data_IF_126371766781
#
_entry.id   IF_126371766781
#
_cell.length_a   1.000
_cell.length_b   1.000
_cell.length_c   1.000
_cell.angle_alpha   90.00
_cell.angle_beta   90.00
_cell.angle_gamma   90.00
#
_symmetry.space_group_name_H-M   'P 1'
#
loop_
_entity.id
_entity.type
_entity.pdbx_description
1 polymer ?
#
# COMPACT_ATOMS: atom_id res chain seq x y z
N UNK A 1 0.52 39.49 -18.96
CA UNK A 1 0.38 38.53 -17.72
C UNK A 1 1.00 38.12 -17.15
N UNK A 2 1.57 37.68 -16.16
CA UNK A 2 2.31 37.18 -15.36
C UNK A 2 2.48 35.59 -15.12
N UNK A 3 1.17 34.96 -15.75
CA UNK A 3 1.08 33.76 -15.92
C UNK A 3 0.73 33.22 -17.28
N UNK A 4 1.12 33.68 -18.44
CA UNK A 4 1.13 33.27 -19.96
C UNK A 4 2.49 33.04 -20.16
N UNK A 5 2.74 32.09 -20.80
CA UNK A 5 4.36 31.69 -21.38
C UNK A 5 3.68 31.12 -22.74
N UNK A 6 4.14 31.92 -24.04
CA UNK A 6 3.89 31.45 -25.14
C UNK A 6 5.20 30.33 -25.78
N UNK A 7 4.94 29.50 -26.39
CA UNK A 7 5.72 28.50 -26.81
C UNK A 7 6.02 27.92 -28.12
N UNK A 8 6.99 27.64 -28.54
CA UNK A 8 6.66 26.98 -30.17
C UNK A 8 7.02 25.32 -29.43
N UNK A 9 6.66 24.31 -30.73
CA UNK A 9 5.93 23.24 -30.58
C UNK A 9 7.49 22.10 -30.22
N UNK A 10 8.91 22.56 -30.28
CA UNK A 10 10.12 22.04 -30.58
C UNK A 10 10.76 22.35 -28.79
N UNK A 11 10.00 23.40 -27.93
CA UNK A 11 10.63 23.90 -26.73
C UNK A 11 9.44 23.20 -25.63
N UNK A 12 8.70 22.26 -25.59
CA UNK A 12 7.54 22.08 -24.38
C UNK A 12 8.70 21.21 -23.70
N UNK A 13 9.64 20.50 -23.47
CA UNK A 13 10.76 20.04 -22.39
C UNK A 13 11.19 21.03 -21.56
N UNK A 14 11.63 22.23 -22.25
CA UNK A 14 11.98 23.36 -21.60
C UNK A 14 11.40 24.25 -20.71
N UNK A 15 10.04 23.96 -21.37
CA UNK A 15 8.65 24.86 -20.76
C UNK A 15 8.31 24.44 -19.65
N UNK A 16 8.28 23.13 -19.17
CA UNK A 16 7.95 22.66 -18.18
C UNK A 16 8.91 22.91 -16.96
N UNK A 17 9.90 23.08 -17.30
CA UNK A 17 11.00 23.94 -16.23
C UNK A 17 10.36 25.14 -15.80
N UNK A 18 10.54 25.65 -16.88
CA UNK A 18 10.14 26.97 -16.61
C UNK A 18 8.95 27.33 -15.85
N UNK A 19 7.63 26.68 -16.34
CA UNK A 19 6.04 26.85 -15.57
C UNK A 19 6.15 26.20 -13.78
N UNK A 20 7.23 25.24 -13.57
CA UNK A 20 7.43 24.95 -12.24
C UNK A 20 8.25 25.82 -11.61
N UNK A 21 9.11 26.39 -12.24
CA UNK A 21 10.13 27.69 -11.49
C UNK A 21 8.84 28.84 -11.16
N UNK A 22 7.89 29.43 -12.20
CA UNK A 22 6.99 30.08 -11.73
C UNK A 22 6.37 29.72 -10.93
N UNK A 23 5.61 28.74 -10.52
CA UNK A 23 4.78 28.90 -9.63
C UNK A 23 5.57 28.63 -7.73
N UNK A 24 6.65 27.78 -7.86
CA UNK A 24 7.18 28.20 -6.69
C UNK A 24 8.19 29.37 -6.02
N UNK A 25 8.06 30.32 -7.50
CA UNK A 25 8.53 31.89 -7.08
C UNK A 25 7.37 32.77 -6.68
N UNK A 26 6.12 32.13 -6.82
CA UNK A 26 4.86 32.76 -7.06
C UNK A 26 4.56 32.90 -5.39
N UNK A 27 4.47 34.14 -4.43
CA UNK A 27 3.53 34.03 -3.25
C UNK A 27 2.12 34.17 -3.72
N UNK A 28 1.36 33.97 -2.29
CA UNK A 28 -0.25 33.94 -2.73
C UNK A 28 -0.42 35.14 -3.46
N UNK A 29 -1.44 34.65 -3.98
CA UNK A 29 -1.88 36.12 -4.92
C UNK A 29 -3.15 36.53 -3.41
N UNK A 30 -2.31 37.77 -2.87
CA UNK A 30 -3.66 38.48 -1.87
C UNK A 30 -4.57 39.27 -3.15
N UNK A 31 -5.85 39.43 -2.97
CA UNK A 31 -6.88 40.60 -3.71
C UNK A 31 -6.57 41.73 -3.04
N UNK A 32 -6.64 42.57 -3.99
CA UNK A 32 -6.95 43.98 -3.57
C UNK A 32 -7.87 44.28 -2.16
N UNK A 33 -7.66 44.24 -1.42
CA UNK A 33 -8.54 45.14 -0.60
C UNK A 33 -9.88 46.41 -0.98
N UNK A 34 -10.67 46.48 -1.26
CA UNK A 34 -11.90 47.49 -1.80
C UNK A 34 -11.62 47.85 -0.23
N UNK A 35 -11.63 49.30 -0.40
CA UNK A 35 -11.44 50.29 0.22
C UNK A 35 -12.68 50.97 1.17
N UNK A 36 -13.17 51.03 2.30
CA UNK A 36 -14.07 51.82 3.18
C UNK A 36 -15.58 52.05 3.15
N UNK A 37 -16.44 51.35 4.21
CA UNK A 37 -15.99 52.22 5.18
C UNK A 37 -16.67 50.96 6.90
N UNK A 38 -15.95 50.91 7.62
CA UNK A 38 -15.99 51.04 9.14
C UNK A 38 -16.88 51.99 9.71
N UNK A 39 -18.09 51.74 10.41
CA UNK A 39 -18.34 52.46 11.38
C UNK A 39 -17.59 52.62 12.95
N UNK A 40 -18.12 53.36 13.48
CA UNK A 40 -17.02 53.39 14.88
C UNK A 40 -17.01 52.27 16.07
N UNK A 41 -15.92 51.99 16.03
CA UNK A 41 -15.83 50.49 17.05
C UNK A 41 -16.79 51.10 18.37
N UNK A 42 -17.11 50.39 19.29
CA UNK A 42 -17.27 50.26 21.04
C UNK A 42 -16.14 50.40 21.40
N UNK A 43 -16.27 50.64 23.01
CA UNK A 43 -15.20 51.21 23.91
C UNK A 43 -14.45 49.51 24.05
N UNK A 44 -13.22 49.65 24.55
CA UNK A 44 -12.39 48.45 24.50
C UNK A 44 -12.86 47.33 25.63
N UNK A 45 -13.14 45.94 24.85
CA UNK A 45 -13.78 45.00 26.06
C UNK A 45 -12.25 44.57 26.88
N UNK A 46 -12.04 44.60 28.19
CA UNK A 46 -10.78 43.65 28.53
C UNK A 46 -10.71 42.59 28.49
N UNK A 47 -9.68 42.18 27.03
CA UNK A 47 -9.21 41.36 26.96
C UNK A 47 -8.87 40.25 28.07
N UNK A 48 -9.64 39.39 27.94
CA UNK A 48 -9.33 38.08 29.14
C UNK A 48 -8.13 37.01 28.16
N UNK A 49 -7.37 36.93 28.99
CA UNK A 49 -6.10 35.69 28.75
C UNK A 49 -6.69 34.69 27.83
N UNK A 50 -6.46 34.39 26.72
CA UNK A 50 -6.94 32.77 26.02
C UNK A 50 -5.84 31.98 26.12
N UNK A 51 -6.21 31.02 26.94
CA UNK A 51 -5.26 30.47 26.66
C UNK A 51 -4.23 29.84 25.80
N UNK A 52 -3.09 29.30 25.91
CA UNK A 52 -2.56 28.71 24.50
C UNK A 52 -2.87 27.34 23.36
N UNK A 53 -3.33 27.50 22.35
CA UNK A 53 -3.64 26.15 21.74
C UNK A 53 -2.56 24.99 21.55
N UNK A 54 -3.07 23.90 22.27
CA UNK A 54 -2.26 23.25 22.17
C UNK A 54 -1.57 22.76 20.76
N UNK A 55 0.20 23.17 21.34
CA UNK A 55 0.98 22.62 19.95
C UNK A 55 0.83 21.27 19.86
N UNK A 56 0.16 21.00 18.74
CA UNK A 56 0.52 19.27 18.23
C UNK A 56 1.55 19.43 17.00
N UNK A 57 2.75 19.06 17.67
CA UNK A 57 3.64 18.93 16.94
C UNK A 57 4.00 18.56 15.20
N UNK A 58 4.64 18.70 14.81
CA UNK A 58 4.68 18.77 13.58
C UNK A 58 5.00 17.10 12.47
N UNK A 59 3.84 17.22 11.98
CA UNK A 59 4.00 15.56 11.26
C UNK A 59 5.43 14.95 11.21
N UNK A 60 5.55 13.70 11.20
CA UNK A 60 6.95 13.46 11.47
C UNK A 60 7.72 12.50 10.26
N UNK A 61 6.70 12.86 9.54
CA UNK A 61 7.25 12.47 7.57
C UNK A 61 5.58 12.78 6.89
N UNK A 62 6.22 12.99 6.08
CA UNK A 62 5.02 12.97 5.31
C UNK A 62 5.13 11.64 3.63
N UNK A 63 3.82 11.28 3.19
CA UNK A 63 3.71 10.53 2.06
C UNK A 63 4.82 9.34 2.09
N UNK A 64 6.01 9.65 0.86
CA UNK A 64 6.56 7.88 0.59
C UNK A 64 7.85 7.78 1.75
N UNK A 65 8.07 9.07 2.36
CA UNK A 65 9.27 9.32 3.38
C UNK A 65 8.72 8.71 4.45
N UNK A 66 7.46 8.78 5.16
CA UNK A 66 7.46 7.62 6.57
C UNK A 66 7.68 6.21 5.99
N UNK A 67 7.31 5.79 4.54
CA UNK A 67 7.45 4.55 4.31
C UNK A 67 8.82 4.40 4.32
N UNK A 68 9.73 4.79 3.78
CA UNK A 68 11.44 5.00 4.03
C UNK A 68 11.57 4.84 5.31
N UNK A 69 10.88 5.47 6.37
CA UNK A 69 11.29 5.36 8.18
C UNK A 69 10.52 4.36 8.64
N UNK A 70 9.80 3.59 8.30
CA UNK A 70 9.09 2.13 8.60
C UNK A 70 7.86 2.88 9.67
N UNK A 71 7.14 4.31 8.96
CA UNK A 71 6.00 4.49 9.75
C UNK A 71 4.93 4.95 9.05
N UNK A 72 4.04 3.37 8.81
CA UNK A 72 2.92 3.12 8.10
C UNK A 72 2.34 1.93 8.76
N UNK A 73 1.35 1.67 8.02
CA UNK A 73 0.42 0.72 8.47
C UNK A 73 0.50 -0.56 7.43
N UNK A 74 0.06 -1.49 7.52
CA UNK A 74 0.45 -2.28 6.53
C UNK A 74 -0.77 -3.57 6.90
N UNK A 75 -1.26 -3.75 5.55
CA UNK A 75 -2.25 -4.88 6.16
C UNK A 75 -1.78 -6.17 5.03
N UNK A 76 -1.92 -7.43 5.13
CA UNK A 76 -1.02 -8.54 4.67
C UNK A 76 -2.68 -9.06 4.03
N UNK A 77 -3.08 -9.24 3.02
CA UNK A 77 -4.01 -10.21 2.61
C UNK A 77 -3.42 -11.24 1.79
N UNK A 78 -3.94 -12.55 2.37
CA UNK A 78 -3.28 -14.11 2.09
C UNK A 78 -4.83 -14.63 1.21
N UNK A 79 -4.15 -15.03 0.34
CA UNK A 79 -5.17 -15.77 -0.03
C UNK A 79 -4.63 -17.21 0.54
N UNK A 80 -6.66 -18.25 1.59
CA UNK A 80 -6.10 -19.64 1.91
C UNK A 80 -7.05 -20.36 1.07
N UNK A 81 -7.27 -19.95 -0.20
CA UNK A 81 -7.85 -21.44 -0.57
C UNK A 81 -7.17 -21.92 -1.12
N UNK A 82 -8.49 -22.79 -1.81
CA UNK A 82 -7.95 -24.14 -1.68
C UNK A 82 -6.80 -24.88 -3.02
N UNK A 83 -6.81 -24.14 -3.37
CA UNK A 83 -5.79 -24.12 -4.84
C UNK A 83 -4.52 -24.12 -4.55
N UNK A 84 -3.59 -23.59 -3.24
CA UNK A 84 -2.49 -23.64 -2.55
C UNK A 84 -2.33 -24.01 -2.43
N UNK A 85 -3.08 -25.26 -1.43
CA UNK A 85 -2.87 -26.51 -1.08
C UNK A 85 -1.78 -26.41 0.34
N UNK A 86 -1.85 -27.60 1.07
CA UNK A 86 -1.03 -27.43 2.25
C UNK A 86 0.47 -27.49 2.17
N UNK A 87 0.97 -28.24 1.13
CA UNK A 87 2.25 -28.24 1.21
C UNK A 87 2.61 -26.55 0.63
N UNK A 88 2.08 -26.20 -0.23
CA UNK A 88 2.75 -24.73 -0.73
C UNK A 88 2.39 -23.98 0.71
N UNK A 89 0.96 -23.98 1.16
CA UNK A 89 0.80 -22.92 2.46
C UNK A 89 1.81 -23.11 3.49
N UNK A 90 2.72 -24.22 3.97
CA UNK A 90 3.21 -24.81 4.88
C UNK A 90 5.12 -24.64 4.29
N UNK A 91 5.52 -24.66 3.58
CA UNK A 91 6.68 -24.82 2.77
C UNK A 91 7.00 -23.45 1.98
N UNK A 92 6.02 -22.62 1.44
CA UNK A 92 6.07 -21.34 0.95
C UNK A 92 5.47 -20.09 1.31
N UNK A 93 4.51 -20.41 1.78
CA UNK A 93 3.17 -18.77 2.00
C UNK A 93 3.67 -18.25 3.05
N UNK A 94 3.53 -19.55 4.71
CA UNK A 94 4.22 -19.14 5.81
C UNK A 94 5.62 -18.82 5.47
N UNK A 95 6.15 -19.20 4.91
CA UNK A 95 8.24 -18.50 5.15
C UNK A 95 7.70 -17.16 4.51
N UNK A 96 7.00 -16.78 3.28
CA UNK A 96 6.87 -15.72 2.53
C UNK A 96 6.51 -14.30 3.51
N UNK A 97 5.34 -14.82 4.54
CA UNK A 97 4.85 -14.14 5.38
C UNK A 97 5.85 -13.76 6.34
N UNK A 98 6.35 -14.55 7.55
CA UNK A 98 7.30 -14.68 8.47
C UNK A 98 8.73 -14.39 7.59
N UNK A 99 8.93 -13.85 6.91
CA UNK A 99 10.06 -13.34 5.86
C UNK A 99 10.15 -11.82 6.24
N UNK A 100 8.56 -11.54 5.64
CA UNK A 100 8.17 -10.09 5.69
C UNK A 100 8.39 -9.76 6.77
N UNK A 101 7.30 -9.72 7.57
CA UNK A 101 7.31 -9.92 9.29
C UNK A 101 8.29 -9.57 9.85
N UNK A 102 9.74 -10.54 9.53
CA UNK A 102 10.54 -10.37 9.89
C UNK A 102 11.31 -9.27 9.74
N UNK A 103 10.93 -8.57 8.85
CA UNK A 103 11.99 -7.78 8.08
C UNK A 103 11.47 -6.30 8.65
N UNK A 104 10.46 -6.43 9.03
CA UNK A 104 9.70 -4.81 9.26
C UNK A 104 10.24 -4.84 10.74
N UNK A 105 10.10 -3.29 11.21
CA UNK A 105 10.29 -2.26 12.22
C UNK A 105 9.02 -2.44 12.82
N UNK A 106 8.27 -3.14 13.26
CA UNK A 106 7.05 -3.19 14.21
C UNK A 106 7.16 -2.83 15.33
N UNK A 107 6.67 -1.61 15.69
CA UNK A 107 6.68 -1.18 17.21
C UNK A 107 5.35 -0.27 17.21
N UNK A 108 4.98 0.04 18.42
CA UNK A 108 3.40 1.20 18.80
C UNK A 108 4.31 2.39 17.86
N UNK A 109 5.08 2.89 17.40
CA UNK A 109 6.01 4.07 16.98
C UNK A 109 6.39 3.98 15.15
N UNK A 110 6.35 2.35 14.81
CA UNK A 110 6.99 2.50 13.31
C UNK A 110 5.77 1.92 12.92
N UNK A 111 6.05 0.25 12.38
CA UNK A 111 5.07 -0.71 11.44
C UNK A 111 3.94 -0.66 12.40
N UNK A 112 2.81 -0.95 12.03
CA UNK A 112 1.67 -1.18 12.68
C UNK A 112 1.41 -2.60 11.26
N UNK A 113 1.15 -4.15 11.56
CA UNK A 113 1.19 -5.10 10.91
C UNK A 113 -0.60 -5.89 11.14
N UNK A 114 -1.14 -5.69 10.18
CA UNK A 114 -2.49 -6.29 9.98
C UNK A 114 -2.23 -7.43 9.21
N UNK A 115 -3.33 -9.01 9.70
CA UNK A 115 -2.77 -9.98 8.68
C UNK A 115 -4.25 -10.91 8.66
N UNK A 116 -4.72 -10.30 7.24
CA UNK A 116 -6.08 -11.33 7.00
C UNK A 116 -5.91 -12.16 6.41
N UNK A 117 -6.89 -13.17 6.17
CA UNK A 117 -6.69 -14.49 4.98
C UNK A 117 -8.29 -14.60 4.67
N UNK A 118 -8.32 -15.10 3.26
CA UNK A 118 -9.22 -15.18 2.14
C UNK A 118 -9.28 -16.34 1.71
N UNK A 119 -10.99 -16.57 1.34
CA UNK A 119 -10.91 -17.66 0.00
C UNK A 119 -12.47 -17.26 -0.24
N UNK A 120 -13.64 -18.15 -0.48
CA UNK A 120 -15.00 -17.60 0.29
C UNK A 120 -14.94 -16.99 1.33
N UNK A 121 -14.00 -16.68 2.73
CA UNK A 121 -14.48 -15.84 3.20
C UNK A 121 -13.59 -15.50 4.44
N UNK A 122 -13.41 -14.34 5.05
CA UNK A 122 -12.70 -13.06 5.14
C UNK A 122 -12.48 -14.12 6.55
N UNK A 123 -11.01 -13.90 7.05
CA UNK A 123 -10.68 -14.35 8.38
C UNK A 123 -9.67 -13.47 8.98
N UNK A 124 -9.73 -12.57 10.02
CA UNK A 124 -8.76 -12.16 10.77
C UNK A 124 -8.21 -13.10 11.43
N UNK A 125 -6.79 -12.89 10.83
CA UNK A 125 -5.48 -13.84 12.09
C UNK A 125 -4.91 -12.61 12.70
N UNK A 126 -4.55 -11.05 12.72
CA UNK A 126 -4.20 -10.31 13.39
C UNK A 126 -4.55 -8.97 13.01
N UNK A 127 -5.35 -8.15 13.75
CA UNK A 127 -6.17 -6.88 13.82
C UNK A 127 -5.24 -5.93 14.41
N UNK A 128 -5.36 -4.87 13.87
CA UNK A 128 -4.53 -3.51 14.34
C UNK A 128 -4.79 -3.19 15.54
N UNK A 129 -6.18 -3.62 16.49
CA UNK A 129 -6.15 -3.83 17.83
C UNK A 129 -5.59 -4.47 18.65
N UNK A 130 -5.35 -5.68 17.99
CA UNK A 130 -4.05 -6.55 18.82
C UNK A 130 -2.82 -6.30 19.02
N UNK A 131 -2.25 -6.67 20.08
CA UNK A 131 -1.12 -6.30 20.34
C UNK A 131 0.05 -6.89 19.10
N UNK A 132 -0.30 -7.91 18.91
CA UNK A 132 0.72 -8.45 18.05
C UNK A 132 0.69 -7.90 16.41
N UNK A 133 0.10 -6.63 16.25
CA UNK A 133 0.40 -5.55 15.54
C UNK A 133 1.72 -4.86 15.81
N UNK A 134 1.48 -4.64 16.90
CA UNK A 134 2.20 -3.16 16.74
C UNK A 134 3.87 -3.98 17.87
N UNK A 135 4.16 -4.94 18.52
CA UNK A 135 4.69 -5.55 19.05
C UNK A 135 5.20 -7.53 18.17
N UNK A 136 6.33 -6.38 18.33
CA UNK A 136 7.39 -7.75 17.33
C UNK A 136 7.46 -9.12 17.88
N UNK A 137 7.81 -8.85 19.18
CA UNK A 137 8.53 -10.70 20.06
C UNK A 137 6.72 -11.34 19.90
N UNK A 138 5.68 -10.43 20.37
CA UNK A 138 4.57 -11.07 19.92
C UNK A 138 3.96 -11.36 18.92
N UNK A 139 4.13 -10.89 17.33
CA UNK A 139 4.18 -11.03 16.40
C UNK A 139 4.90 -12.14 15.58
N UNK A 140 5.96 -12.08 16.24
CA UNK A 140 7.24 -13.63 16.26
C UNK A 140 6.59 -14.90 16.33
N UNK A 141 6.25 -14.51 17.29
CA UNK A 141 5.04 -15.62 18.37
C UNK A 141 4.30 -16.26 17.40
N UNK A 142 2.97 -15.64 17.26
CA UNK A 142 2.30 -15.47 16.76
C UNK A 142 2.01 -16.10 14.97
N UNK A 143 2.96 -15.78 14.21
CA UNK A 143 2.92 -15.70 12.84
C UNK A 143 3.20 -17.37 12.71
N UNK A 144 4.05 -18.65 13.41
CA UNK A 144 4.08 -19.57 13.31
C UNK A 144 3.06 -20.29 13.15
N UNK A 145 1.75 -20.37 13.58
CA UNK A 145 0.37 -20.51 14.23
C UNK A 145 0.03 -20.67 12.62
N UNK A 146 0.35 -19.71 11.65
CA UNK A 146 -0.18 -19.80 10.11
C UNK A 146 -0.49 -21.59 9.76
N UNK A 147 0.93 -21.59 10.39
CA UNK A 147 1.45 -23.55 9.32
C UNK A 147 0.08 -24.17 9.89
N UNK A 148 -0.79 -24.39 10.47
CA UNK A 148 -2.07 -24.81 11.43
C UNK A 148 -3.36 -24.59 11.00
N UNK A 149 -3.44 -23.67 10.97
CA UNK A 149 -4.76 -22.83 10.92
C UNK A 149 -5.55 -22.46 9.36
N UNK A 150 -4.46 -23.03 8.00
CA UNK A 150 -4.55 -23.20 6.50
C UNK A 150 -6.14 -23.47 6.72
N UNK A 151 -7.50 -23.22 5.54
CA UNK A 151 -8.54 -24.14 5.77
C UNK A 151 -8.70 -24.30 4.78
N UNK A 152 -8.15 -23.82 3.66
CA UNK A 152 -8.40 -24.31 2.27
C UNK A 152 -9.86 -24.18 1.34
N UNK A 153 -10.22 -22.62 1.34
CA UNK A 153 -11.30 -22.37 1.33
C UNK A 153 -11.43 -22.46 -0.04
N UNK A 154 -13.34 -22.90 -0.46
CA UNK A 154 -13.16 -22.73 -1.74
C UNK A 154 -13.48 -21.51 -2.45
N UNK A 155 -13.49 -21.27 -3.91
CA UNK A 155 -13.24 -19.51 -4.15
C UNK A 155 -12.15 -18.68 -3.93
N UNK A 156 -11.96 -17.98 -4.62
CA UNK A 156 -10.84 -17.07 -4.62
C UNK A 156 -11.28 -15.41 -4.22
N UNK A 157 -12.21 -15.05 -3.65
CA UNK A 157 -12.73 -13.97 -3.82
C UNK A 157 -11.55 -12.39 -3.45
N UNK A 158 -11.03 -12.12 -4.11
CA UNK A 158 -9.73 -11.13 -4.22
C UNK A 158 -10.22 -9.95 -3.72
N UNK A 159 -11.90 -9.17 -4.94
CA UNK A 159 -12.07 -7.63 -4.80
C UNK A 159 -12.83 -7.78 -3.30
N UNK A 160 -13.50 -8.73 -2.99
CA UNK A 160 -14.14 -8.87 -1.71
C UNK A 160 -13.07 -8.79 -0.63
N UNK A 161 -11.97 -9.79 -0.78
CA UNK A 161 -11.28 -9.49 0.58
C UNK A 161 -10.20 -8.09 0.64
N UNK A 162 -10.35 -7.63 -0.58
CA UNK A 162 -9.18 -6.20 -0.89
C UNK A 162 -10.49 -4.95 0.14
N UNK A 163 -11.75 -4.64 -0.40
CA UNK A 163 -12.93 -4.00 0.15
C UNK A 163 -12.97 -4.33 1.04
N UNK A 164 -13.24 -5.68 2.04
CA UNK A 164 -13.22 -5.73 3.21
C UNK A 164 -12.11 -5.26 4.45
N UNK A 165 -10.13 -5.02 3.79
CA UNK A 165 -9.44 -4.61 4.07
C UNK A 165 -9.65 -3.54 4.64
N UNK A 166 -9.78 -2.55 3.65
CA UNK A 166 -10.32 -1.18 3.42
C UNK A 166 -11.21 -1.23 4.22
N UNK A 167 -12.14 -1.39 4.39
CA UNK A 167 -12.74 -1.25 5.62
C UNK A 167 -12.70 -1.16 7.32
N UNK A 168 -12.26 -2.59 7.04
CA UNK A 168 -11.84 -3.23 8.69
C UNK A 168 -10.60 -2.79 9.11
N UNK A 169 -9.32 -2.73 8.57
CA UNK A 169 -8.26 -2.81 8.78
C UNK A 169 -7.90 -1.13 8.52
N UNK A 170 -7.90 -0.51 7.31
CA UNK A 170 -8.01 0.62 6.66
C UNK A 170 -8.39 2.00 7.28
N UNK A 171 -9.84 1.66 7.56
CA UNK A 171 -10.61 2.17 7.91
C UNK A 171 -11.27 2.24 9.57
N UNK A 172 -10.79 1.28 9.93
CA UNK A 172 -10.86 0.63 11.18
C UNK A 172 -10.67 1.92 12.20
N UNK A 173 -10.93 1.74 13.14
CA UNK A 173 -10.71 2.13 14.67
C UNK A 173 -9.69 2.60 15.16
N UNK A 174 -8.65 1.32 14.73
CA UNK A 174 -7.43 0.96 15.27
C UNK A 174 -6.49 1.68 14.43
N UNK A 175 -7.21 1.62 13.32
CA UNK A 175 -5.64 2.29 12.24
C UNK A 175 -5.57 3.67 12.27
N UNK A 176 -4.27 4.07 11.93
CA UNK A 176 -3.93 5.84 12.93
C UNK A 176 -3.94 6.52 11.68
N UNK A 177 -4.48 7.53 11.86
CA UNK A 177 -5.05 8.81 11.03
C UNK A 177 -3.85 9.50 10.54
N UNK A 178 -2.42 9.35 11.04
CA UNK A 178 -1.65 10.12 10.59
C UNK A 178 -0.26 9.51 9.74
N UNK A 179 -0.33 7.99 9.56
CA UNK A 179 0.18 7.22 9.04
C UNK A 179 0.06 7.40 7.59
N UNK A 180 0.96 6.63 6.06
CA UNK A 180 0.66 6.00 4.97
C UNK A 180 0.19 4.44 5.42
N UNK A 181 -0.72 4.45 4.40
CA UNK A 181 -1.41 3.11 4.37
C UNK A 181 -1.12 2.26 3.25
N UNK A 182 -0.40 0.73 3.39
CA UNK A 182 0.25 0.12 2.50
C UNK A 182 -0.67 -1.45 2.50
N UNK A 183 -0.67 -1.89 1.51
CA UNK A 183 -1.62 -3.46 1.38
C UNK A 183 -1.21 -4.19 0.62
N UNK A 184 -0.71 -5.82 1.09
CA UNK A 184 -0.09 -6.55 0.08
C UNK A 184 -0.82 -7.91 0.15
N UNK A 185 -1.49 -8.10 -1.28
CA UNK A 185 -2.00 -8.68 -1.66
C UNK A 185 -1.44 -9.91 -1.85
N UNK A 186 -1.53 -11.58 -1.34
CA UNK A 186 -0.84 -12.35 -1.92
C UNK A 186 -2.19 -14.04 -2.53
N UNK A 187 -1.64 -13.73 -3.71
CA UNK A 187 -2.61 -14.81 -4.64
C UNK A 187 -1.90 -15.92 -5.57
N UNK A 188 -2.62 -17.32 -5.66
CA UNK A 188 -1.68 -18.42 -6.64
C UNK A 188 -2.90 -18.64 -7.68
N UNK A 189 -4.05 -17.39 -7.89
CA UNK A 189 -5.27 -17.75 -8.60
C UNK A 189 -5.39 -16.22 -8.98
N UNK A 190 -6.94 -16.69 -9.39
CA UNK A 190 -7.80 -14.92 -10.16
C UNK A 190 -8.95 -14.95 -9.25
N UNK A 191 -9.65 -14.35 -9.42
CA UNK A 191 -10.66 -13.48 -8.51
C UNK A 191 -12.11 -14.90 -9.33
N UNK A 192 -12.62 -15.06 -8.16
CA UNK A 192 -13.74 -15.98 -8.91
C UNK A 192 -14.58 -15.50 -9.48
N UNK A 193 -14.86 -14.32 -9.06
CA UNK A 193 -15.77 -13.80 -10.32
C UNK A 193 -15.44 -12.67 -11.16
N UNK A 194 -15.91 -13.35 -12.18
CA UNK A 194 -15.13 -12.75 -13.28
C UNK A 194 -15.40 -11.23 -14.03
N UNK A 195 -14.36 -10.69 -14.41
CA UNK A 195 -14.36 -8.79 -15.06
C UNK A 195 -13.54 -8.48 -14.52
N UNK A 196 -12.61 -7.44 -15.67
CA UNK A 196 -11.72 -6.97 -16.05
C UNK A 196 -11.98 -5.62 -15.00
N UNK A 197 -13.27 -4.96 -15.11
CA UNK A 197 -14.01 -4.07 -15.00
C UNK A 197 -13.90 -4.17 -13.19
N UNK A 198 -14.11 -5.07 -12.63
CA UNK A 198 -14.33 -5.17 -10.99
C UNK A 198 -12.70 -4.77 -10.23
N UNK A 199 -11.38 -5.42 -11.25
CA UNK A 199 -10.29 -5.35 -10.43
C UNK A 199 -9.75 -3.77 -10.89
N UNK A 200 -10.05 -3.42 -11.83
CA UNK A 200 -9.78 -2.08 -12.23
C UNK A 200 -10.14 -0.90 -10.91
N UNK A 201 -11.93 -1.34 -11.01
CA UNK A 201 -12.43 -0.69 -9.82
C UNK A 201 -11.82 -0.53 -8.29
N UNK A 202 -11.43 -1.94 -7.93
CA UNK A 202 -11.18 -1.85 -6.38
C UNK A 202 -9.70 -1.38 -6.39
N UNK A 203 -9.22 -1.08 -7.45
CA UNK A 203 -7.89 -0.57 -7.45
C UNK A 203 -8.19 0.86 -7.26
N UNK A 204 -9.17 1.70 -8.40
CA UNK A 204 -9.51 2.97 -7.96
C UNK A 204 -9.79 3.22 -6.70
N UNK A 205 -10.27 2.11 -5.88
CA UNK A 205 -11.06 2.99 -4.58
C UNK A 205 -9.53 2.54 -3.64
N UNK A 206 -8.61 1.93 -3.47
CA UNK A 206 -7.42 1.56 -2.87
C UNK A 206 -6.37 3.72 -3.43
N UNK A 207 -6.23 3.69 -4.42
CA UNK A 207 -5.95 5.24 -5.15
C UNK A 207 -6.92 6.02 -4.36
N UNK A 208 -7.97 5.72 -4.12
CA UNK A 208 -9.18 7.02 -3.88
C UNK A 208 -8.98 7.42 -2.11
N UNK A 209 -8.58 6.37 -1.52
CA UNK A 209 -8.48 6.27 -0.04
C UNK A 209 -6.39 6.21 -0.08
N UNK A 210 -6.08 6.53 -0.71
CA UNK A 210 -4.16 7.10 -0.68
C UNK A 210 -3.85 5.71 -0.06
N UNK A 211 -4.12 4.39 -0.41
CA UNK A 211 -3.75 3.55 0.03
C UNK A 211 -2.67 2.63 -1.15
N UNK A 212 -1.04 2.56 -0.71
CA UNK A 212 -0.48 2.30 -1.62
C UNK A 212 -0.49 0.36 -1.61
N UNK A 213 -1.34 -0.18 -2.71
CA UNK A 213 -1.94 -1.57 -2.98
C UNK A 213 -0.39 -2.32 -4.26
N UNK A 214 0.08 -3.26 -3.01
CA UNK A 214 1.18 -4.13 -3.84
C UNK A 214 0.40 -5.29 -4.29
N UNK A 215 0.47 -6.27 -5.41
CA UNK A 215 -0.19 -7.32 -5.59
C UNK A 215 1.07 -8.47 -5.99
N UNK A 216 0.70 -9.35 -5.70
CA UNK A 216 1.44 -10.78 -5.45
C UNK A 216 0.99 -11.75 -6.47
N UNK A 217 0.98 -12.28 -7.32
CA UNK A 217 0.73 -13.51 -7.96
C UNK A 217 1.62 -14.51 -8.22
N UNK A 218 1.44 -15.86 -7.77
CA UNK A 218 2.07 -16.95 -7.75
C UNK A 218 1.66 -17.88 -8.40
N UNK A 219 2.56 -18.73 -9.51
CA UNK A 219 2.17 -19.84 -10.41
C UNK A 219 0.56 -19.19 -11.52
N UNK A 220 -0.43 -20.32 -11.24
CA UNK A 220 -1.53 -20.13 -12.35
C UNK A 220 -2.02 -18.31 -11.96
N UNK A 221 -1.62 -17.27 -11.59
CA UNK A 221 -2.18 -16.37 -11.13
C UNK A 221 -1.86 -15.85 -12.26
N UNK A 222 -3.05 -14.83 -13.14
CA UNK A 222 -2.45 -14.36 -14.76
C UNK A 222 -2.01 -13.20 -14.08
N UNK A 223 -1.09 -12.83 -14.75
CA UNK A 223 -0.38 -11.33 -14.99
C UNK A 223 -1.20 -10.05 -15.53
N UNK A 224 -2.03 -10.31 -16.46
CA UNK A 224 -2.90 -9.46 -17.15
C UNK A 224 -4.12 -8.77 -15.84
N UNK A 225 -4.24 -9.86 -15.22
CA UNK A 225 -5.55 -9.71 -13.77
C UNK A 225 -4.68 -8.92 -12.74
N UNK A 226 -3.66 -9.36 -12.43
CA UNK A 226 -2.88 -8.67 -11.38
C UNK A 226 -2.47 -7.35 -11.61
N UNK A 227 -2.20 -7.30 -12.76
CA UNK A 227 -1.79 -5.69 -13.67
C UNK A 227 -2.83 -4.70 -13.55
N UNK A 228 -4.42 -5.47 -13.42
CA UNK A 228 -5.50 -4.64 -13.21
C UNK A 228 -5.98 -4.13 -11.81
N UNK A 229 -5.50 -5.29 -10.83
CA UNK A 229 -5.00 -4.87 -9.59
C UNK A 229 -4.41 -3.94 -9.32
N UNK A 230 -3.10 -3.66 -9.44
CA UNK A 230 -2.16 -2.94 -9.85
C UNK A 230 -2.06 -1.92 -10.21
N UNK A 231 -3.62 -1.28 -10.88
CA UNK A 231 -3.89 -0.51 -11.76
C UNK A 231 -3.18 0.06 -12.67
N UNK A 232 -2.44 -1.11 -13.58
CA UNK A 232 -1.76 -0.82 -14.65
C UNK A 232 -2.32 -1.22 -16.05
N UNK A 233 -1.74 -0.71 -17.00
CA UNK A 233 -2.86 -1.21 -18.26
C UNK A 233 -2.41 -3.03 -18.64
N UNK A 234 -3.40 -3.64 -19.00
CA UNK A 234 -3.22 -5.19 -18.67
C UNK A 234 -2.33 -6.12 -19.26
N UNK A 235 -1.93 -5.38 -20.41
CA UNK A 235 -0.76 -5.87 -21.47
C UNK A 235 0.97 -5.17 -21.44
N UNK A 236 0.61 -3.49 -21.82
CA UNK A 236 1.62 -2.73 -22.00
C UNK A 236 2.04 -1.83 -20.83
N UNK A 237 3.57 -1.39 -20.84
CA UNK A 237 4.24 -1.27 -20.09
C UNK A 237 4.38 -1.68 -18.81
N UNK A 238 5.45 -1.09 -17.85
CA UNK A 238 6.04 -1.36 -16.72
C UNK A 238 4.49 -1.24 -15.88
N UNK A 239 4.71 -2.43 -14.64
CA UNK A 239 3.64 -2.30 -13.67
C UNK A 239 4.11 -2.70 -12.05
N UNK A 240 4.55 -1.74 -11.80
CA UNK A 240 5.68 -1.55 -10.44
C UNK A 240 4.97 -2.37 -9.26
N UNK A 241 3.64 -2.34 -9.33
CA UNK A 241 2.81 -2.82 -8.13
C UNK A 241 2.22 -4.08 -8.11
N UNK A 242 2.30 -4.69 -9.53
CA UNK A 242 2.08 -5.80 -9.54
C UNK A 242 3.41 -6.59 -9.71
N UNK A 243 3.26 -7.78 -9.10
CA UNK A 243 4.84 -9.16 -9.09
C UNK A 243 3.98 -10.62 -9.64
N UNK A 244 4.77 -11.04 -10.28
CA UNK A 244 4.16 -12.26 -10.81
C UNK A 244 5.83 -13.20 -10.29
N UNK A 245 5.69 -14.30 -10.13
CA UNK A 245 6.65 -15.36 -9.77
C UNK A 245 6.02 -16.87 -9.54
N UNK A 246 6.93 -17.70 -9.49
CA UNK A 246 6.83 -19.20 -9.00
C UNK A 246 6.66 -18.92 -7.54
N UNK A 247 6.30 -20.88 -7.51
CA UNK A 247 6.38 -20.57 -5.87
C UNK A 247 8.27 -20.61 -5.32
N UNK A 248 8.71 -21.58 -5.89
CA UNK A 248 10.25 -21.62 -5.45
C UNK A 248 11.29 -20.00 -5.44
N UNK A 249 10.78 -19.49 -6.14
CA UNK A 249 11.52 -18.14 -6.17
C UNK A 249 10.88 -17.00 -4.85
N UNK A 250 9.75 -17.39 -3.92
CA UNK A 250 8.62 -15.97 -3.71
C UNK A 250 9.45 -16.02 -1.99
N UNK A 251 10.60 -17.23 -1.74
CA UNK A 251 11.67 -16.36 -0.38
C UNK A 251 12.58 -14.95 -1.13
N UNK A 252 13.19 -14.84 -2.28
CA UNK A 252 13.87 -13.92 -2.79
C UNK A 252 13.20 -12.65 -3.12
N UNK A 253 11.87 -13.16 -3.23
CA UNK A 253 10.75 -11.62 -3.41
C UNK A 253 10.52 -11.43 -2.03
N UNK A 254 10.35 -11.89 -0.74
CA UNK A 254 9.67 -11.52 0.46
C UNK A 254 10.79 -10.05 0.90
N UNK A 255 12.14 -10.70 0.40
CA UNK A 255 12.74 -9.42 0.62
C UNK A 255 12.70 -7.98 0.12
N UNK A 256 12.80 -8.02 -1.11
CA UNK A 256 12.60 -6.83 -1.80
C UNK A 256 11.28 -6.17 -2.05
N UNK A 257 10.32 -6.94 -1.06
CA UNK A 257 8.82 -6.27 -1.41
C UNK A 257 8.52 -5.36 -0.04
N UNK A 258 9.61 -5.51 1.21
CA UNK A 258 9.96 -4.33 1.62
C UNK A 258 10.72 -3.53 1.36
N UNK A 259 11.68 -3.52 0.24
CA UNK A 259 12.13 -2.25 -0.05
C UNK A 259 11.30 -1.57 -1.14
N UNK A 260 10.44 -2.62 -1.51
CA UNK A 260 9.07 -1.58 -2.81
C UNK A 260 8.05 -1.06 -1.75
N UNK A 261 8.27 -1.02 -0.72
CA UNK A 261 7.33 -0.41 -0.15
C UNK A 261 7.27 1.04 0.18
N UNK A 262 9.03 0.72 0.28
CA UNK A 262 9.60 2.45 0.30
C UNK A 262 9.72 2.73 -0.97
N UNK A 263 10.79 2.53 -2.01
CA UNK A 263 10.36 2.97 -3.71
C UNK A 263 10.02 1.75 -4.20
N UNK A 264 8.66 1.96 -4.91
CA UNK A 264 7.95 1.15 -5.67
C UNK A 264 8.79 0.87 -7.28
N UNK A 265 9.86 2.13 -7.42
CA UNK A 265 10.27 1.75 -8.77
C UNK A 265 11.57 0.68 -8.86
N UNK A 266 11.94 0.27 -7.89
CA UNK A 266 12.82 -1.31 -7.47
C UNK A 266 12.20 -2.21 -8.41
N UNK A 267 12.76 -2.32 -9.31
CA UNK A 267 12.44 -3.75 -10.50
C UNK A 267 13.05 -5.34 -9.34
N UNK A 268 11.81 -5.97 -8.74
CA UNK A 268 12.49 -7.16 -7.86
C UNK A 268 12.43 -8.08 -9.64
N UNK A 269 13.87 -8.39 -9.59
CA UNK A 269 14.44 -9.64 -10.69
C UNK A 269 14.09 -10.68 -9.95
N UNK A 270 13.27 -12.03 -10.29
CA UNK A 270 13.46 -13.29 -9.87
C UNK A 270 14.57 -14.26 -10.67
N UNK A 271 15.34 -14.94 -9.49
CA UNK A 271 16.40 -15.34 -10.40
C UNK A 271 16.34 -16.66 -11.43
N UNK A 272 17.12 -16.43 -12.15
CA UNK A 272 17.08 -17.10 -13.97
C UNK A 272 16.36 -18.92 -13.42
N UNK A 273 15.42 -19.26 -14.12
CA UNK A 273 14.92 -20.97 -14.07
C UNK A 273 16.49 -21.74 -14.12
N UNK A 274 16.42 -22.78 -13.36
CA UNK A 274 17.53 -23.33 -12.92
C UNK A 274 17.53 -24.57 -14.67
N UNK A 275 18.89 -24.64 -14.49
CA UNK A 275 18.58 -25.49 -15.99
C UNK A 275 18.04 -26.48 -15.98
N UNK A 276 18.01 -27.01 -17.44
CA UNK A 276 17.23 -28.24 -17.67
C UNK A 276 18.09 -29.17 -17.67
N UNK A 277 17.24 -30.26 -16.24
CA UNK A 277 18.06 -31.39 -15.85
C UNK A 277 18.27 -32.30 -16.63
N UNK A 278 19.71 -33.02 -16.86
CA UNK A 278 20.32 -33.59 -18.25
C UNK A 278 19.93 -34.76 -17.17
N UNK A 279 18.89 -35.36 -17.90
CA UNK A 279 18.34 -36.96 -18.29
C UNK A 279 19.71 -37.65 -19.08
N UNK A 280 20.13 -38.22 -17.30
CA UNK A 280 21.62 -39.34 -18.08
C UNK A 280 20.72 -40.65 -18.51
N UNK A 281 21.10 -41.11 -19.71
CA UNK A 281 20.87 -41.70 -20.27
C UNK A 281 20.36 -43.29 -19.71
#
# INVERSE_FOLDING_TARGET
CPFVIKAEWGQLPSVSNEFVRRICSSGPIIPPEDGSSSPPLPPPEVANPTDPEPVVPPPQCQGDECLCQSMYDLTLILDESASIGHSNWKKQVYPFVEKIVSNLEVSESKVHVGIMLFAKHMRDFVRFSEKESYEKDSLMRKVPELKGTYKAGSHTYIVESLEYGLQHYTKGASSRADVPKVTILFTDGNNSKSGDEILSNVNSLYKKENVKLLVVGVGAASMPKLRLLGGCHKTEGDCPFAIKTEWDSLKDISQGMVDKICNTDTEINPPPPPPPSSGGA
#
